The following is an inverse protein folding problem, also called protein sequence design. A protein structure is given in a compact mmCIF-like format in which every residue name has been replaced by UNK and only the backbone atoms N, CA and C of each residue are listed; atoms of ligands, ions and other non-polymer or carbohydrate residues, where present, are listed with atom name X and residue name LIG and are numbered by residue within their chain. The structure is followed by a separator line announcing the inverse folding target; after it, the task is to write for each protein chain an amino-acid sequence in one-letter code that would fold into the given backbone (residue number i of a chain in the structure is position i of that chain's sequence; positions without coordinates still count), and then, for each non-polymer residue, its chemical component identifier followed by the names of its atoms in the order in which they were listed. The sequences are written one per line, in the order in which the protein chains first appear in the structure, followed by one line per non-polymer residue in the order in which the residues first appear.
data_IF_828545195147
#
_entry.id   IF_828545195147
#
_cell.length_a   1.000
_cell.length_b   1.000
_cell.length_c   1.000
_cell.angle_alpha   90.00
_cell.angle_beta   90.00
_cell.angle_gamma   90.00
#
_symmetry.space_group_name_H-M   'P 1'
#
loop_
_entity.id
_entity.type
_entity.pdbx_description
1 polymer ?
#
# COMPACT_ATOMS: atom_id res chain seq x y z
N UNK A 1 0.19 9.73 0.22
CA UNK A 1 -0.47 8.55 -0.04
C UNK A 1 -2.21 8.56 0.44
N UNK A 2 -3.14 7.94 -0.50
CA UNK A 2 -4.26 8.40 -0.33
C UNK A 2 -4.79 6.86 -0.58
N UNK A 3 -6.22 6.62 -0.61
CA UNK A 3 -7.09 4.84 -0.41
C UNK A 3 -7.16 5.53 -2.33
N UNK A 4 -7.17 4.05 -3.04
CA UNK A 4 -7.22 4.22 -4.13
C UNK A 4 -6.10 4.29 -5.47
N UNK A 5 -4.60 5.03 -4.60
CA UNK A 5 -3.81 5.11 -5.47
C UNK A 5 -2.71 3.89 -5.39
N UNK A 6 -2.03 3.98 -6.61
CA UNK A 6 -1.36 2.65 -6.96
C UNK A 6 -0.04 3.03 -6.06
N UNK A 7 1.02 2.06 -5.62
CA UNK A 7 1.60 2.00 -4.69
C UNK A 7 2.78 0.85 -4.81
N UNK A 8 4.05 1.02 -4.47
CA UNK A 8 4.62 -0.16 -5.10
C UNK A 8 5.08 -0.57 -3.86
N UNK A 9 5.37 -2.03 -3.80
CA UNK A 9 6.17 -3.12 -2.76
C UNK A 9 6.45 -4.25 -3.18
N UNK A 10 7.48 -4.33 -2.99
CA UNK A 10 8.48 -5.33 -3.37
C UNK A 10 8.93 -5.61 -4.85
N UNK A 11 8.64 -4.68 -5.42
CA UNK A 11 8.37 -4.41 -6.98
C UNK A 11 7.86 -4.32 -7.80
N UNK A 12 6.53 -4.49 -6.93
CA UNK A 12 5.12 -4.53 -7.89
C UNK A 12 4.33 -3.56 -7.45
N UNK A 13 3.51 -3.45 -8.35
CA UNK A 13 2.01 -2.06 -7.98
C UNK A 13 1.38 -2.50 -7.69
N UNK A 14 0.58 -2.58 -6.78
CA UNK A 14 -0.74 -2.52 -5.95
C UNK A 14 -1.49 -1.34 -5.88
N UNK A 15 -2.60 -1.28 -5.24
CA UNK A 15 -3.60 -0.49 -5.06
C UNK A 15 -4.33 -0.41 -3.59
N UNK A 16 -3.63 0.82 -2.85
CA UNK A 16 -3.51 1.59 -1.67
C UNK A 16 -5.07 1.31 -1.28
N UNK A 17 -5.78 0.15 -0.03
CA UNK A 17 -7.10 -0.18 0.40
C UNK A 17 -7.00 0.43 1.81
N UNK A 18 -6.43 0.60 2.52
CA UNK A 18 -6.33 1.17 3.98
C UNK A 18 -5.21 1.49 4.20
N UNK A 19 -5.48 2.81 5.45
CA UNK A 19 -3.81 2.80 5.86
C UNK A 19 -4.19 3.43 7.59
N UNK A 20 -3.55 2.98 8.28
CA UNK A 20 -3.65 3.00 9.75
C UNK A 20 -3.02 4.37 9.95
N UNK A 21 -3.50 4.85 10.90
CA UNK A 21 -3.07 6.41 11.70
C UNK A 21 -1.73 6.74 11.81
N UNK A 22 -1.02 7.43 11.53
CA UNK A 22 0.51 7.81 12.53
C UNK A 22 1.02 7.57 13.70
N UNK A 23 -0.26 7.73 14.27
CA UNK A 23 0.26 7.33 15.70
C UNK A 23 0.48 5.74 16.26
N UNK A 24 -0.41 4.72 15.27
CA UNK A 24 0.19 3.25 15.20
C UNK A 24 1.47 3.04 15.13
N UNK A 25 2.19 2.42 16.25
CA UNK A 25 3.86 2.47 16.05
C UNK A 25 3.38 0.97 14.90
N UNK A 26 4.71 0.92 14.24
CA UNK A 26 4.67 0.03 13.09
C UNK A 26 3.63 -0.35 12.55
N UNK A 27 2.79 0.87 12.24
CA UNK A 27 1.63 0.93 10.74
C UNK A 27 1.37 0.11 9.57
N UNK A 28 0.57 -0.54 9.65
CA UNK A 28 0.28 -1.36 8.37
C UNK A 28 -0.17 -0.57 7.49
N UNK A 29 -0.41 -1.09 5.78
CA UNK A 29 -1.43 -0.46 5.37
C UNK A 29 -2.27 -2.02 4.07
N UNK A 30 -3.25 -1.40 3.76
CA UNK A 30 -4.19 -2.85 3.13
C UNK A 30 -3.85 -2.74 1.58
N UNK A 31 -3.27 -3.72 0.54
CA UNK A 31 -3.07 -3.69 -0.12
C UNK A 31 -3.81 -4.59 -1.10
N UNK A 32 -4.09 -4.33 -2.10
CA UNK A 32 -5.46 -5.28 -3.20
C UNK A 32 -4.42 -5.80 -4.39
N UNK A 33 -3.95 -6.59 -4.67
CA UNK A 33 -3.42 -6.92 -6.26
C UNK A 33 -4.35 -6.72 -7.25
N UNK A 34 -4.25 -5.72 -8.58
CA UNK A 34 -5.20 -5.50 -9.42
C UNK A 34 -5.02 -6.94 -9.88
N UNK A 35 -4.74 -7.45 -10.33
CA UNK A 35 -4.94 -8.62 -11.43
C UNK A 35 -5.70 -9.80 -10.46
N UNK A 36 -5.61 -10.33 -9.44
CA UNK A 36 -6.47 -11.14 -9.02
C UNK A 36 -7.67 -10.47 -7.92
N UNK A 37 -7.47 -9.38 -7.05
CA UNK A 37 -8.38 -8.68 -6.47
C UNK A 37 -7.93 -9.30 -4.99
N UNK A 38 -6.92 -9.93 -4.63
CA UNK A 38 -6.78 -9.58 -3.07
C UNK A 38 -6.54 -8.96 -1.93
N UNK A 39 -6.90 -9.29 -0.58
CA UNK A 39 -6.59 -8.15 -0.41
C UNK A 39 -4.89 -8.45 0.88
N UNK A 40 -3.89 -7.95 1.17
CA UNK A 40 -3.14 -8.45 2.41
C UNK A 40 -2.64 -7.33 2.77
N UNK A 41 -2.19 -7.30 3.98
CA UNK A 41 -1.05 -6.15 4.77
C UNK A 41 0.20 -6.28 4.67
N UNK A 42 0.49 -4.88 4.60
CA UNK A 42 1.98 -4.64 4.42
C UNK A 42 2.72 -3.41 5.27
N UNK A 43 3.58 -3.61 6.12
CA UNK A 43 4.32 -2.56 6.74
C UNK A 43 4.52 -1.25 5.60
N UNK A 44 4.48 -0.27 6.52
CA UNK A 44 3.97 1.09 5.51
C UNK A 44 5.00 1.13 5.28
N UNK A 45 6.14 0.84 5.93
CA UNK A 45 7.74 1.35 5.72
C UNK A 45 8.54 0.89 4.25
N UNK A 46 7.22 -0.60 3.85
CA UNK A 46 8.21 -1.07 2.58
C UNK A 46 7.68 -0.33 1.68
N UNK A 47 6.64 0.38 1.57
CA UNK A 47 5.69 0.60 0.49
C UNK A 47 6.04 1.97 0.16
N UNK A 48 6.10 2.12 -0.96
CA UNK A 48 6.27 3.24 -1.90
C UNK A 48 4.88 3.81 -2.58
N UNK A 49 5.35 5.33 -2.61
CA UNK A 49 4.61 5.38 -3.48
C UNK A 49 4.93 5.57 -5.19
N UNK A 50 4.02 5.24 -6.02
CA UNK A 50 3.98 5.53 -7.31
C UNK A 50 4.78 6.74 -7.80
N UNK A 51 5.85 7.23 -8.22
CA UNK A 51 6.15 8.49 -8.98
C UNK A 51 5.89 7.87 -10.67
N UNK A 52 5.39 9.02 -11.06
CA UNK A 52 5.27 9.47 -12.49
C UNK A 52 5.87 10.74 -13.24
N UNK A 53 6.78 10.92 -11.98
CA UNK A 53 7.56 12.36 -13.10
C UNK A 53 8.58 11.91 -13.48
#
# INVERSE_FOLDING_TARGET
MEIGDLVIWKGRAYVLRGLEPMSVPDRRVELEDPETGELFSAPFEEVSERSDG
#
